data_IF_577183777358
#
_entry.id   IF_577183777358
#
_cell.length_a   1.000
_cell.length_b   1.000
_cell.length_c   1.000
_cell.angle_alpha   90.00
_cell.angle_beta   90.00
_cell.angle_gamma   90.00
#
_symmetry.space_group_name_H-M   'P 1'
#
loop_
_entity.id
_entity.type
_entity.pdbx_description
1 polymer ?
#
# COMPACT_ATOMS: atom_id res chain seq x y z
N UNK A 1 24.00 22.57 1.37
CA UNK A 1 23.55 21.35 0.90
C UNK A 1 22.06 21.16 1.33
N UNK A 2 20.91 20.74 0.27
CA UNK A 2 19.50 20.65 0.80
C UNK A 2 19.31 19.44 0.99
N UNK A 3 19.12 19.22 2.46
CA UNK A 3 18.47 18.20 3.20
C UNK A 3 18.32 17.12 2.30
N UNK A 4 18.23 15.65 2.15
CA UNK A 4 17.37 14.60 1.25
C UNK A 4 16.80 14.33 2.24
N UNK A 5 15.11 13.65 2.07
CA UNK A 5 14.66 12.71 2.81
C UNK A 5 14.20 11.74 2.04
N UNK A 6 14.05 10.21 1.97
CA UNK A 6 13.06 9.13 1.34
C UNK A 6 12.29 8.66 1.98
N UNK A 7 10.71 8.71 1.70
CA UNK A 7 9.79 8.16 2.25
C UNK A 7 9.21 7.12 1.21
N UNK A 8 9.55 5.58 2.14
CA UNK A 8 9.66 4.64 1.19
C UNK A 8 8.16 3.57 1.74
N UNK A 9 7.52 3.82 0.85
CA UNK A 9 6.06 3.45 0.59
C UNK A 9 6.06 1.85 0.56
N UNK A 10 6.08 0.93 1.42
CA UNK A 10 5.75 -0.50 1.37
C UNK A 10 4.22 -1.35 1.69
N UNK A 11 4.03 -1.72 0.03
CA UNK A 11 3.24 -2.27 0.36
C UNK A 11 3.18 -3.89 1.03
N UNK A 12 1.91 -4.32 1.98
CA UNK A 12 1.48 -5.64 2.54
C UNK A 12 1.93 -6.63 1.56
N UNK A 13 2.49 -7.74 2.25
CA UNK A 13 2.77 -9.25 1.50
C UNK A 13 1.56 -9.54 1.61
N UNK A 14 1.92 -10.96 0.70
CA UNK A 14 0.25 -11.97 0.18
C UNK A 14 -0.56 -11.93 1.47
N UNK A 15 -1.69 -11.86 1.08
CA UNK A 15 -2.43 -12.66 2.25
C UNK A 15 -3.42 -14.03 2.22
N UNK A 16 -3.59 -14.98 3.07
CA UNK A 16 -4.11 -15.85 3.39
C UNK A 16 -5.87 -15.66 3.00
N UNK A 17 -6.13 -15.89 1.24
CA UNK A 17 -7.47 -15.45 1.13
C UNK A 17 -7.94 -16.67 0.51
N UNK A 18 -8.09 -18.20 0.68
CA UNK A 18 -8.29 -18.93 -0.21
C UNK A 18 -9.84 -19.21 -0.38
N UNK A 19 -10.34 -18.09 -0.08
CA UNK A 19 -12.05 -18.24 -0.43
C UNK A 19 -12.26 -17.34 -1.49
N UNK A 20 -10.88 -16.42 -1.85
CA UNK A 20 -10.87 -15.37 -3.05
C UNK A 20 -12.02 -13.99 -2.56
N UNK A 21 -12.43 -13.58 -1.45
CA UNK A 21 -13.07 -12.76 -1.05
C UNK A 21 -11.79 -11.18 -0.83
N UNK A 22 -13.10 -10.33 -1.59
CA UNK A 22 -12.25 -8.95 -1.40
C UNK A 22 -12.13 -8.62 -0.06
N UNK A 23 -11.25 -8.65 0.36
CA UNK A 23 -11.00 -8.15 2.08
C UNK A 23 -11.03 -6.53 2.67
N UNK A 24 -10.65 -5.65 1.40
CA UNK A 24 -10.22 -4.47 1.90
C UNK A 24 -10.02 -4.17 3.09
N UNK A 25 -11.06 -3.61 4.44
CA UNK A 25 -10.48 -3.38 5.51
C UNK A 25 -11.04 -4.67 6.87
N UNK A 26 -11.27 -5.25 6.08
CA UNK A 26 -11.87 -6.68 7.30
C UNK A 26 -10.72 -7.05 7.68
N UNK A 27 -10.91 -7.44 9.26
CA UNK A 27 -10.18 -8.20 10.07
C UNK A 27 -9.90 -9.56 9.90
N UNK A 28 -9.08 -10.06 10.57
CA UNK A 28 -8.68 -11.53 10.21
C UNK A 28 -7.60 -11.78 9.18
N UNK A 29 -7.55 -10.75 8.12
CA UNK A 29 -6.73 -11.33 6.49
C UNK A 29 -5.27 -11.00 7.20
N UNK A 30 -4.71 -12.51 7.66
CA UNK A 30 -2.98 -12.27 7.78
C UNK A 30 -2.42 -12.68 6.56
N UNK A 31 -0.85 -12.37 7.00
CA UNK A 31 -0.61 -13.21 5.62
C UNK A 31 -0.69 -14.53 5.74
N UNK A 32 -0.04 -14.41 4.57
CA UNK A 32 0.43 -16.24 3.90
C UNK A 32 1.23 -16.50 4.47
N UNK A 33 2.20 -17.86 4.46
CA UNK A 33 3.47 -18.59 4.32
C UNK A 33 4.81 -17.56 3.36
N UNK A 34 3.70 -17.43 2.03
CA UNK A 34 4.47 -16.73 1.13
C UNK A 34 4.57 -15.15 0.99
N UNK A 35 3.34 -14.98 1.97
CA UNK A 35 3.41 -13.24 2.23
C UNK A 35 4.62 -12.87 3.33
N UNK A 36 4.46 -13.87 4.28
CA UNK A 36 5.54 -13.84 5.12
C UNK A 36 6.95 -14.28 4.57
N UNK A 37 7.39 -14.69 4.04
CA UNK A 37 8.77 -14.59 3.13
C UNK A 37 8.95 -13.11 2.27
N UNK A 38 7.95 -13.00 1.82
CA UNK A 38 7.84 -11.83 1.02
C UNK A 38 8.04 -10.45 1.89
N UNK A 39 7.92 -10.18 2.99
CA UNK A 39 8.00 -9.31 4.34
C UNK A 39 9.75 -9.54 4.89
N UNK A 40 10.10 -10.94 4.63
CA UNK A 40 11.63 -10.99 4.92
C UNK A 40 12.58 -10.60 3.52
N UNK A 41 11.72 -10.80 2.75
CA UNK A 41 12.72 -10.04 1.44
C UNK A 41 13.09 -8.49 1.52
N UNK A 42 11.84 -8.03 1.96
CA UNK A 42 11.67 -6.55 2.06
C UNK A 42 12.11 -5.93 3.11
N UNK A 43 12.65 -6.71 4.50
CA UNK A 43 13.09 -6.40 5.51
C UNK A 43 15.07 -6.21 4.74
N UNK A 44 15.08 -7.16 4.65
CA UNK A 44 17.10 -7.71 3.61
C UNK A 44 16.86 -6.29 2.75
N UNK A 45 16.07 -6.14 2.03
CA UNK A 45 16.21 -5.32 0.94
C UNK A 45 16.96 -3.82 1.59
N UNK A 46 16.33 -3.83 2.81
CA UNK A 46 16.54 -2.06 3.67
C UNK A 46 17.89 -2.61 4.23
N UNK A 47 18.42 -3.49 4.61
CA UNK A 47 19.81 -3.80 5.27
C UNK A 47 20.58 -2.53 4.73
N UNK A 48 20.68 -2.18 3.98
CA UNK A 48 21.62 -1.16 3.60
C UNK A 48 21.20 0.29 3.73
N UNK A 49 19.80 0.57 4.40
CA UNK A 49 18.81 2.04 4.18
C UNK A 49 19.31 2.50 5.85
N UNK A 50 19.13 3.68 5.63
CA UNK A 50 19.26 4.63 6.69
C UNK A 50 17.58 4.92 7.15
N UNK A 51 17.07 3.79 7.84
CA UNK A 51 15.79 3.96 8.31
C UNK A 51 15.45 4.28 9.56
N UNK A 52 14.93 5.23 10.05
CA UNK A 52 15.03 6.10 11.12
C UNK A 52 13.17 5.82 11.87
N UNK A 53 12.76 5.86 11.03
CA UNK A 53 10.89 5.99 11.07
C UNK A 53 10.67 4.76 10.29
N UNK A 54 9.48 4.18 11.12
CA UNK A 54 8.42 3.14 10.81
C UNK A 54 7.62 3.27 11.49
N UNK A 55 6.76 3.39 10.36
CA UNK A 55 5.08 3.56 10.65
C UNK A 55 3.88 2.18 9.92
N UNK A 56 2.98 1.84 10.22
CA UNK A 56 2.09 0.63 10.28
C UNK A 56 0.62 1.12 9.87
N UNK A 57 -0.10 1.25 8.95
CA UNK A 57 -1.17 0.89 8.39
C UNK A 57 -2.02 -0.19 9.85
N UNK A 58 -2.96 -0.26 10.23
CA UNK A 58 -3.78 -0.81 12.06
C UNK A 58 -3.97 -2.00 11.24
N UNK A 59 -3.75 -2.58 10.09
CA UNK A 59 -4.34 -3.92 9.51
C UNK A 59 -3.55 -4.81 9.79
N UNK A 60 -3.86 -5.65 10.47
CA UNK A 60 -2.78 -7.05 10.74
C UNK A 60 -1.76 -7.75 9.18
N UNK A 61 -2.33 -7.56 8.19
CA UNK A 61 -1.24 -8.06 7.35
C UNK A 61 -0.04 -6.60 7.16
N UNK A 62 -0.21 -5.83 7.50
CA UNK A 62 0.66 -4.79 7.49
C UNK A 62 1.82 -4.15 8.31
N UNK A 63 1.16 -4.74 9.39
CA UNK A 63 1.82 -4.92 10.67
C UNK A 63 2.57 -6.15 10.63
N UNK A 64 2.12 -7.47 10.02
CA UNK A 64 2.70 -8.47 10.44
C UNK A 64 3.99 -8.27 8.98
N UNK A 65 3.98 -7.50 8.08
CA UNK A 65 5.00 -6.72 7.15
C UNK A 65 5.49 -5.93 7.51
N UNK A 66 5.75 -5.35 8.34
CA UNK A 66 6.50 -4.39 9.03
C UNK A 66 7.33 -4.89 10.19
N UNK A 67 6.89 -6.33 10.33
CA UNK A 67 7.62 -7.34 11.76
C UNK A 67 9.09 -7.08 11.48
N UNK A 68 9.31 -7.77 10.57
CA UNK A 68 11.11 -8.12 10.27
C UNK A 68 11.53 -7.12 10.02
N UNK A 69 11.38 -5.91 9.52
CA UNK A 69 11.95 -4.70 9.09
C UNK A 69 11.77 -4.09 10.71
N UNK A 70 11.29 -3.75 11.47
CA UNK A 70 11.75 -3.86 12.99
C UNK A 70 12.20 -4.36 14.00
N UNK A 71 12.55 -6.01 13.82
CA UNK A 71 13.26 -6.60 14.11
C UNK A 71 14.85 -5.67 13.61
N UNK A 72 15.26 -6.11 12.40
CA UNK A 72 16.36 -5.85 11.71
C UNK A 72 16.70 -4.64 12.09
N UNK A 73 16.00 -3.53 12.28
CA UNK A 73 16.54 -2.27 12.39
C UNK A 73 16.17 -1.58 14.05
N UNK A 74 15.80 -2.26 14.87
CA UNK A 74 15.34 -2.13 16.18
C UNK A 74 14.34 -1.06 16.63
N UNK A 75 14.09 -0.95 15.28
CA UNK A 75 12.43 0.37 15.72
C UNK A 75 11.21 -0.26 16.09
N UNK A 76 10.88 0.56 16.84
CA UNK A 76 9.12 0.04 17.11
C UNK A 76 8.61 0.61 16.16
N UNK A 77 7.26 -0.14 15.59
CA UNK A 77 6.58 -0.25 14.89
C UNK A 77 5.18 1.17 14.79
N UNK A 78 5.24 2.40 14.80
CA UNK A 78 3.78 3.47 15.02
C UNK A 78 2.82 2.75 13.91
N UNK A 79 1.61 3.09 14.50
CA UNK A 79 0.47 2.76 13.70
C UNK A 79 -0.05 4.40 13.79
N UNK A 80 -0.77 4.08 12.00
CA UNK A 80 -1.68 5.51 11.72
C UNK A 80 -2.65 5.30 10.49
N UNK A 81 -3.82 5.30 10.90
CA UNK A 81 -4.88 4.78 10.24
C UNK A 81 -5.41 6.13 8.93
N UNK A 82 -4.19 6.45 8.57
CA UNK A 82 -3.69 7.36 7.36
C UNK A 82 -3.52 6.21 6.39
N UNK A 83 -3.21 5.58 6.67
CA UNK A 83 -2.40 4.60 5.78
C UNK A 83 -2.82 3.60 5.46
N UNK A 84 -4.59 2.85 6.38
CA UNK A 84 -5.59 1.90 5.43
C UNK A 84 -5.92 1.95 4.45
N UNK A 85 -6.06 0.63 4.15
CA UNK A 85 -6.80 0.42 2.55
C UNK A 85 -8.07 1.36 2.02
N UNK A 86 -8.37 1.40 1.01
CA UNK A 86 -9.42 1.91 0.61
C UNK A 86 -10.45 1.71 0.98
N UNK A 87 -11.48 1.93 1.73
CA UNK A 87 -12.77 1.50 1.80
C UNK A 87 -13.78 1.42 0.79
N UNK A 88 -14.05 -0.34 0.31
CA UNK A 88 -14.80 -0.76 -0.42
C UNK A 88 -16.50 -1.42 -0.60
N UNK A 89 -17.21 -1.26 -1.05
CA UNK A 89 -18.67 -1.32 -0.70
C UNK A 89 -18.91 -2.95 -1.21
N UNK A 90 -17.99 -3.38 -1.96
CA UNK A 90 -17.75 -5.06 -2.44
C UNK A 90 -16.93 -6.26 -0.91
N UNK A 91 -16.61 -5.22 -0.29
CA UNK A 91 -15.63 -5.67 1.01
C UNK A 91 -16.76 -7.58 1.37
N UNK A 92 -16.01 -8.35 1.49
CA UNK A 92 -16.63 -9.63 1.98
C UNK A 92 -17.52 -10.51 0.99
N UNK A 93 -17.22 -9.64 -0.12
CA UNK A 93 -18.08 -10.89 -1.41
C UNK A 93 -16.82 -11.70 -1.83
N UNK A 94 -17.21 -12.53 -2.79
CA UNK A 94 -16.41 -13.38 -3.56
C UNK A 94 -15.85 -12.95 -5.00
N UNK A 95 -14.86 -12.03 -5.51
CA UNK A 95 -14.63 -11.57 -6.61
C UNK A 95 -13.95 -12.68 -7.65
N UNK A 96 -13.96 -13.66 -7.48
CA UNK A 96 -13.91 -14.42 -8.73
C UNK A 96 -14.81 -15.70 -9.19
N UNK A 97 -14.73 -16.28 -10.36
CA UNK A 97 -15.45 -17.25 -10.15
C UNK A 97 -17.09 -17.23 -11.12
N UNK A 98 -17.92 -17.96 -11.03
CA UNK A 98 -19.14 -17.90 -12.32
C UNK A 98 -20.19 -17.10 -11.18
N UNK A 99 -19.91 -16.70 -10.24
CA UNK A 99 -20.98 -15.96 -8.94
C UNK A 99 -20.44 -14.65 -8.70
N UNK A 100 -19.06 -14.29 -8.93
CA UNK A 100 -18.56 -13.15 -9.17
C UNK A 100 -19.33 -11.66 -9.19
N UNK A 101 -18.89 -10.89 -8.17
CA UNK A 101 -19.60 -9.89 -7.77
C UNK A 101 -19.94 -8.98 -9.23
N UNK A 102 -19.08 -8.65 -9.92
CA UNK A 102 -18.75 -7.72 -10.73
C UNK A 102 -19.98 -8.40 -12.10
N UNK A 103 -20.09 -9.79 -12.25
CA UNK A 103 -21.22 -10.87 -13.11
C UNK A 103 -22.40 -10.10 -12.91
N UNK A 104 -22.79 -9.99 -11.52
CA UNK A 104 -23.70 -9.48 -11.17
C UNK A 104 -24.96 -8.53 -11.46
N UNK A 105 -25.58 -8.22 -12.69
CA UNK A 105 -26.00 -6.79 -12.50
C UNK A 105 -26.65 -6.21 -11.83
N UNK A 106 -27.68 -6.61 -10.53
CA UNK A 106 -27.96 -5.71 -9.41
C UNK A 106 -26.66 -4.83 -9.10
N UNK A 107 -25.28 -5.17 -9.12
CA UNK A 107 -23.88 -4.32 -9.07
C UNK A 107 -24.07 -3.22 -9.61
N UNK A 108 -23.99 -3.42 -11.27
CA UNK A 108 -23.80 -2.31 -12.18
C UNK A 108 -24.21 -1.00 -11.72
N UNK A 109 -25.06 -0.75 -10.97
CA UNK A 109 -25.55 0.68 -10.54
C UNK A 109 -24.65 1.14 -9.65
N UNK A 110 -23.86 0.24 -9.13
CA UNK A 110 -22.74 0.82 -8.02
C UNK A 110 -21.67 1.53 -8.94
N UNK A 111 -20.94 0.96 -10.22
CA UNK A 111 -20.24 0.77 -10.98
C UNK A 111 -20.44 2.42 -11.91
N UNK A 112 -21.16 2.99 -11.77
CA UNK A 112 -21.87 3.95 -12.81
C UNK A 112 -20.82 5.04 -12.81
N UNK A 113 -19.85 5.49 -11.91
CA UNK A 113 -19.34 6.51 -11.50
C UNK A 113 -17.52 6.30 -11.97
N UNK A 114 -16.85 5.95 -12.29
CA UNK A 114 -15.60 5.95 -12.77
C UNK A 114 -14.34 6.69 -12.03
N UNK A 115 -14.94 7.91 -12.07
CA UNK A 115 -14.05 9.24 -11.88
C UNK A 115 -14.34 9.35 -10.37
N UNK A 116 -15.22 9.19 -9.57
CA UNK A 116 -15.86 9.52 -7.96
C UNK A 116 -16.21 7.70 -7.83
N UNK A 117 -15.50 6.30 -7.60
CA UNK A 117 -15.84 5.60 -7.37
C UNK A 117 -16.92 5.13 -6.39
N UNK A 118 -18.53 5.02 -7.09
CA UNK A 118 -19.56 4.78 -5.81
C UNK A 118 -19.14 3.45 -5.15
N UNK A 119 -18.04 2.95 -5.27
CA UNK A 119 -18.43 1.63 -4.75
C UNK A 119 -16.91 1.60 -3.37
N UNK A 120 -16.58 3.20 -3.19
CA UNK A 120 -15.40 3.13 -2.43
C UNK A 120 -15.35 4.67 -1.91
N UNK A 121 -14.06 4.79 -1.38
CA UNK A 121 -13.23 6.34 -0.86
C UNK A 121 -13.14 6.92 -1.71
N UNK A 122 -13.27 8.00 -2.31
CA UNK A 122 -13.29 9.13 -3.09
C UNK A 122 -11.54 8.87 -3.46
N UNK A 123 -10.98 9.12 -4.38
CA UNK A 123 -9.45 9.37 -4.78
C UNK A 123 -8.31 10.57 -3.98
N UNK A 124 -9.49 11.27 -4.03
CA UNK A 124 -9.02 12.92 -3.34
C UNK A 124 -8.47 12.97 -1.94
N UNK A 125 -9.53 11.63 -1.43
CA UNK A 125 -9.52 11.63 0.24
C UNK A 125 -8.38 11.08 0.96
N UNK A 126 -8.40 9.42 0.11
CA UNK A 126 -7.27 8.99 -0.30
C UNK A 126 -5.72 9.65 -0.29
N UNK A 127 -6.00 10.75 -1.52
CA UNK A 127 -4.80 11.24 -1.56
C UNK A 127 -4.63 12.43 -0.50
N UNK A 128 -5.12 12.60 0.03
CA UNK A 128 -4.93 13.81 1.37
C UNK A 128 -4.53 12.78 2.40
N UNK A 129 -5.16 11.65 2.84
CA UNK A 129 -4.95 11.50 3.97
C UNK A 129 -3.36 10.79 3.56
N UNK A 130 -3.30 10.12 2.65
CA UNK A 130 -1.70 9.87 2.61
C UNK A 130 -0.72 10.65 2.38
N UNK A 131 -0.99 11.69 1.75
CA UNK A 131 -0.34 13.23 1.73
C UNK A 131 0.49 13.52 3.18
N UNK A 132 -0.24 13.99 4.07
CA UNK A 132 -0.56 13.90 5.45
C UNK A 132 0.30 13.46 5.76
N UNK A 133 0.48 11.73 6.00
CA UNK A 133 1.35 10.73 6.73
C UNK A 133 2.54 10.87 5.90
N UNK A 134 3.10 10.77 4.42
CA UNK A 134 3.83 10.78 3.75
C UNK A 134 4.26 12.24 4.52
N UNK A 135 3.83 13.52 4.23
CA UNK A 135 4.55 14.70 4.95
C UNK A 135 5.20 14.28 6.21
N UNK A 136 4.22 14.18 6.95
CA UNK A 136 4.31 13.98 8.56
C UNK A 136 5.73 12.41 8.55
N UNK A 137 6.09 11.41 8.29
CA UNK A 137 6.74 11.06 7.69
C UNK A 137 8.36 11.21 7.56
N UNK A 138 8.12 12.53 6.31
CA UNK A 138 9.25 12.78 5.90
C UNK A 138 10.02 14.03 6.94
N UNK A 139 9.01 14.75 7.78
CA UNK A 139 9.12 15.59 9.21
C UNK A 139 10.19 14.80 10.14
N UNK A 140 9.61 13.34 10.22
CA UNK A 140 9.77 13.17 11.41
C UNK A 140 11.61 12.16 11.10
N UNK A 141 11.93 11.73 9.67
CA UNK A 141 12.91 11.02 9.69
C UNK A 141 14.07 12.32 8.20
N UNK A 142 13.96 13.79 9.09
CA UNK A 142 14.56 14.55 7.81
C UNK A 142 16.23 14.31 8.22
N UNK A 143 16.83 14.19 7.02
CA UNK A 143 17.77 14.02 6.24
C UNK A 143 18.30 12.56 5.95
N UNK A 144 17.02 11.23 6.46
CA UNK A 144 17.25 9.87 6.47
C UNK A 144 16.01 9.54 5.96
N UNK A 145 16.11 8.36 6.56
CA UNK A 145 14.87 7.20 5.59
C UNK A 145 13.45 7.12 6.53
N UNK A 146 12.44 7.06 5.92
CA UNK A 146 11.26 6.58 6.84
C UNK A 146 10.04 5.52 5.72
N UNK A 147 9.87 4.51 6.49
CA UNK A 147 9.31 3.53 6.18
C UNK A 147 7.88 3.29 6.03
N UNK A 148 7.04 3.45 5.75
CA UNK A 148 5.35 3.26 5.79
C UNK A 148 5.15 2.19 4.96
N UNK A 149 4.19 0.83 5.65
CA UNK A 149 3.86 0.18 5.34
C UNK A 149 2.03 0.31 4.90
N UNK A 150 1.75 -0.09 4.53
CA UNK A 150 0.32 0.66 3.53
C UNK A 150 -0.10 -0.63 2.67
N UNK A 151 -1.35 -0.68 1.70
CA UNK A 151 -1.75 -1.17 0.71
C UNK A 151 -1.91 -0.60 -1.03
N UNK A 152 -2.28 -1.49 -1.60
CA UNK A 152 -2.68 -0.82 -3.16
C UNK A 152 -2.97 0.54 -3.48
N UNK A 153 -4.08 0.33 -3.10
CA UNK A 153 -4.57 1.90 -3.86
C UNK A 153 -4.25 2.72 -2.84
N UNK A 154 -4.01 3.11 -1.51
CA UNK A 154 -3.71 4.18 -1.12
C UNK A 154 -2.16 4.36 -1.59
N UNK A 155 -1.17 3.56 -1.92
CA UNK A 155 0.74 3.94 -2.44
C UNK A 155 -0.17 4.11 -3.51
N UNK A 156 -0.46 3.27 -5.02
CA UNK A 156 -0.86 4.41 -5.87
C UNK A 156 -1.48 5.50 -5.88
N UNK A 157 -2.40 5.62 -4.99
CA UNK A 157 -3.04 7.09 -5.58
C UNK A 157 -2.57 8.39 -4.95
N UNK A 158 -1.43 8.11 -4.00
CA UNK A 158 -0.67 8.97 -3.88
C UNK A 158 0.24 9.32 -4.89
N UNK A 159 1.00 8.22 -5.37
CA UNK A 159 2.14 8.44 -6.15
C UNK A 159 1.62 9.22 -7.60
N UNK A 160 0.39 8.84 -7.76
CA UNK A 160 -0.56 9.73 -8.88
C UNK A 160 -0.45 11.12 -8.91
N UNK A 161 -0.96 11.11 -7.34
CA UNK A 161 -0.86 12.50 -7.15
C UNK A 161 0.49 13.37 -7.18
N UNK A 162 1.81 12.62 -6.52
CA UNK A 162 3.38 13.46 -6.36
C UNK A 162 3.04 13.49 -7.79
N UNK A 163 3.03 13.34 -8.85
CA UNK A 163 3.06 12.57 -10.12
C UNK A 163 2.58 13.66 -11.05
N UNK A 164 1.45 14.17 -10.47
CA UNK A 164 0.30 15.23 -10.76
C UNK A 164 -0.37 14.78 -12.38
N UNK A 165 -0.51 13.04 -12.17
CA UNK A 165 -0.90 12.51 -12.82
C UNK A 165 -2.79 12.38 -12.93
N UNK A 166 -3.27 12.03 -13.40
CA UNK A 166 -4.65 11.52 -13.26
C UNK A 166 -4.81 10.06 -12.69
N UNK A 167 -6.09 10.29 -11.83
CA UNK A 167 -6.48 8.98 -10.44
C UNK A 167 -7.61 8.31 -12.02
N UNK A 168 -7.69 8.78 -13.03
CA UNK A 168 -8.23 7.65 -13.88
C UNK A 168 -7.34 6.77 -14.54
N UNK A 169 -7.29 5.35 -13.98
CA UNK A 169 -6.27 4.56 -14.93
C UNK A 169 -6.84 3.12 -15.05
N UNK A 170 -6.28 2.50 -15.46
CA UNK A 170 -6.51 0.97 -15.41
C UNK A 170 -5.47 0.14 -14.31
N UNK A 171 -6.52 -0.46 -13.72
CA UNK A 171 -5.95 -1.40 -12.38
C UNK A 171 -5.04 -2.01 -12.40
N UNK A 172 -5.17 -3.17 -14.19
CA UNK A 172 -4.14 -3.78 -14.04
C UNK A 172 -2.44 -3.32 -14.40
N UNK A 173 -2.50 -2.10 -14.77
CA UNK A 173 -1.40 -1.31 -14.79
C UNK A 173 -0.66 -0.49 -13.43
N UNK A 174 -1.13 -0.97 -12.45
CA UNK A 174 -0.28 -0.39 -11.18
C UNK A 174 0.91 -0.72 -10.59
N UNK A 175 1.90 -0.07 -11.03
CA UNK A 175 3.31 -0.88 -10.14
C UNK A 175 3.04 -0.73 -9.07
N UNK A 176 2.28 -1.36 -8.17
CA UNK A 176 2.75 -1.59 -6.95
C UNK A 176 2.14 -3.23 -6.27
N UNK A 177 3.44 -4.15 -6.92
CA UNK A 177 3.32 -5.77 -6.47
C UNK A 177 3.25 -5.93 -4.66
N UNK A 178 2.83 -7.38 -4.64
CA UNK A 178 3.03 -7.45 -3.27
C UNK A 178 4.52 -7.15 -2.95
N UNK A 179 4.98 -6.59 -1.74
CA UNK A 179 5.79 -6.27 -0.92
C UNK A 179 6.92 -5.50 -1.71
N UNK A 180 6.26 -4.53 -2.75
CA UNK A 180 6.69 -3.63 -3.70
C UNK A 180 7.51 -2.33 -2.30
N UNK A 181 8.37 -2.10 -3.09
CA UNK A 181 8.44 -0.09 -2.52
C UNK A 181 8.42 0.71 -3.56
N UNK A 182 7.42 1.45 -3.09
CA UNK A 182 7.62 2.92 -3.96
C UNK A 182 8.26 3.90 -2.87
N UNK A 183 9.47 4.75 -3.46
CA UNK A 183 10.50 5.21 -2.73
C UNK A 183 9.83 7.39 -3.10
N UNK A 184 10.05 7.82 -2.20
CA UNK A 184 9.55 9.01 -1.96
C UNK A 184 10.47 10.11 -1.69
N UNK A 185 11.32 10.69 -2.89
CA UNK A 185 12.42 11.54 -2.57
C UNK A 185 12.04 13.18 -2.48
N UNK A 186 12.98 13.91 -1.64
CA UNK A 186 12.21 14.91 -0.88
C UNK A 186 13.42 15.85 -0.72
N UNK A 187 13.89 16.76 -1.07
CA UNK A 187 14.95 18.00 -1.14
C UNK A 187 14.02 19.36 -0.09
N UNK A 188 14.75 18.71 1.29
CA UNK A 188 13.84 19.64 2.24
C UNK A 188 12.17 19.00 2.00
N UNK A 189 11.60 20.21 1.64
CA UNK A 189 9.88 19.87 1.40
C UNK A 189 9.25 19.63 -0.02
N UNK A 190 10.73 19.95 -0.69
CA UNK A 190 10.05 19.70 -2.45
C UNK A 190 10.22 18.49 -2.82
N UNK A 191 9.25 18.01 -3.38
CA UNK A 191 9.40 16.96 -4.26
C UNK A 191 10.64 16.35 -5.40
N UNK A 192 11.23 15.88 -5.40
CA UNK A 192 11.98 15.12 -6.58
C UNK A 192 11.85 14.41 -6.89
N UNK A 193 11.20 13.63 -6.92
CA UNK A 193 11.08 12.38 -7.40
C UNK A 193 10.26 10.41 -6.63
N UNK A 194 9.93 9.87 -7.93
CA UNK A 194 10.15 8.87 -7.59
C UNK A 194 10.66 7.78 -7.54
N UNK A 195 11.03 6.45 -7.58
CA UNK A 195 11.50 5.21 -7.67
C UNK A 195 10.30 4.39 -7.20
N UNK A 196 10.81 2.96 -7.87
CA UNK A 196 9.99 1.76 -8.16
C UNK A 196 10.93 0.64 -7.53
N UNK A 197 10.49 -0.46 -6.85
CA UNK A 197 11.29 -1.65 -6.79
C UNK A 197 10.79 -2.39 -6.14
N UNK A 198 10.42 -4.21 -6.45
CA UNK A 198 10.00 -5.26 -5.91
C UNK A 198 11.13 -6.12 -5.46
N UNK A 199 11.27 -5.73 -3.85
CA UNK A 199 12.31 -6.61 -3.25
C UNK A 199 12.09 -8.28 -3.24
N UNK A 200 10.41 -8.35 -2.98
CA UNK A 200 10.18 -10.21 -3.08
C UNK A 200 10.24 -10.33 -4.67
N UNK A 201 10.83 -9.95 -5.60
CA UNK A 201 10.45 -10.77 -6.87
C UNK A 201 9.17 -10.09 -7.86
N UNK A 202 8.92 -10.95 -8.25
CA UNK A 202 7.45 -10.50 -9.38
C UNK A 202 6.21 -11.44 -8.53
N UNK A 203 5.39 -10.87 -8.67
CA UNK A 203 3.84 -11.38 -7.90
C UNK A 203 3.50 -12.57 -8.43
N UNK A 204 3.40 -13.96 -8.02
CA UNK A 204 3.11 -15.14 -8.26
C UNK A 204 1.77 -15.03 -9.12
N UNK A 205 1.41 -15.29 -9.99
CA UNK A 205 0.36 -14.83 -11.27
C UNK A 205 -0.81 -15.80 -10.24
N UNK A 206 -1.22 -16.20 -9.84
CA UNK A 206 -1.81 -17.19 -8.80
C UNK A 206 -2.66 -16.30 -7.56
N UNK A 207 -1.84 -14.91 -7.43
CA UNK A 207 -2.23 -13.73 -6.30
C UNK A 207 -3.11 -13.67 -6.17
N UNK A 208 -4.46 -13.42 -5.72
CA UNK A 208 -5.59 -13.17 -5.78
C UNK A 208 -5.65 -11.25 -5.72
N UNK A 209 -6.14 -10.57 -6.44
CA UNK A 209 -6.19 -9.15 -6.03
C UNK A 209 -7.17 -8.67 -4.97
N UNK A 210 -6.59 -8.45 -3.64
CA UNK A 210 -7.59 -8.50 -2.60
C UNK A 210 -8.25 -6.84 -2.30
N UNK A 211 -7.98 -6.57 -3.01
CA UNK A 211 -8.29 -4.25 -2.83
C UNK A 211 -8.33 -4.25 -4.10
#
# INVERSE_FOLDING_TARGET
MTETTTVHLLRHGEVHNPAKVLYGRLPGFRLSTTGEAMALAAAEWFGGHDVTHLVSSPLERAQQTAGPLAEATGLAIGTDDRLIEAGNAFEGMVVGGAGGVFRAPRNWWKLRNPFQPSWGEPYVEIAARMLAAVEAARDAARGHEAVLVSHQLPIWTIRLHLEGRSYLHDPRRRECALASVTSVAFEGDRFAGVTYAEPAGATPSDAVPGA
#
